data_IF_442357608785
#
_entry.id   IF_442357608785
#
_cell.length_a   1.000
_cell.length_b   1.000
_cell.length_c   1.000
_cell.angle_alpha   90.00
_cell.angle_beta   90.00
_cell.angle_gamma   90.00
#
_symmetry.space_group_name_H-M   'P 1'
#
loop_
_entity.id
_entity.type
_entity.pdbx_description
1 polymer ?
#
# COMPACT_ATOMS: atom_id res chain seq x y z
N UNK A 1 5.29 20.81 -8.04
CA UNK A 1 6.02 19.79 -8.61
C UNK A 1 5.45 18.20 -7.81
N UNK A 2 4.69 17.42 -8.27
CA UNK A 2 4.30 16.33 -7.42
C UNK A 2 4.71 15.01 -8.09
N UNK A 3 5.55 14.48 -7.23
CA UNK A 3 5.72 13.01 -7.60
C UNK A 3 4.88 11.82 -7.11
N UNK A 4 3.81 12.09 -6.77
CA UNK A 4 2.97 10.86 -6.42
C UNK A 4 1.77 11.05 -7.61
N UNK A 5 1.20 10.61 -8.13
CA UNK A 5 0.24 10.68 -9.24
C UNK A 5 -0.60 9.03 -8.73
N UNK A 6 -2.16 9.02 -8.85
CA UNK A 6 -2.88 8.45 -8.74
C UNK A 6 -3.59 7.96 -10.33
N UNK A 7 -3.83 6.65 -10.40
CA UNK A 7 -4.53 6.31 -11.78
C UNK A 7 -5.60 5.35 -11.42
N UNK A 8 -6.19 5.49 -12.12
CA UNK A 8 -8.01 4.54 -12.04
C UNK A 8 -7.92 3.59 -13.56
N UNK A 9 -7.65 2.54 -13.03
CA UNK A 9 -7.29 1.61 -14.21
C UNK A 9 -8.85 1.14 -14.45
N UNK A 10 -9.47 1.18 -15.69
CA UNK A 10 -11.05 0.89 -15.88
C UNK A 10 -11.14 2.06 -16.24
N UNK A 11 -10.91 3.07 -15.81
CA UNK A 11 -11.82 4.36 -16.19
C UNK A 11 -12.06 4.65 -17.52
N UNK A 12 -13.02 5.65 -18.12
CA UNK A 12 -12.77 5.83 -19.25
C UNK A 12 -11.72 7.07 -19.25
N UNK A 13 -11.21 7.97 -19.03
CA UNK A 13 -9.88 8.80 -18.51
C UNK A 13 -8.32 7.95 -18.29
N UNK A 14 -8.59 6.68 -18.12
CA UNK A 14 -7.38 5.64 -18.07
C UNK A 14 -6.06 6.05 -18.50
N UNK A 15 -6.27 6.51 -20.29
CA UNK A 15 -5.38 6.82 -20.85
C UNK A 15 -4.71 8.07 -20.89
N UNK A 16 -5.28 9.01 -20.31
CA UNK A 16 -4.78 10.53 -19.94
C UNK A 16 -4.07 10.62 -18.52
N UNK A 17 -4.19 9.80 -17.71
CA UNK A 17 -3.80 9.51 -16.24
C UNK A 17 -2.38 8.33 -16.64
N UNK A 18 -2.56 7.53 -17.51
CA UNK A 18 -1.31 6.74 -18.16
C UNK A 18 -0.42 7.51 -18.57
N UNK A 19 -0.67 8.77 -19.28
CA UNK A 19 0.54 9.18 -20.27
C UNK A 19 0.86 10.18 -18.87
N UNK A 20 -0.19 11.12 -17.64
CA UNK A 20 0.37 11.63 -16.95
C UNK A 20 1.25 11.27 -15.88
N UNK A 21 1.37 9.89 -15.71
CA UNK A 21 1.58 9.48 -14.65
C UNK A 21 3.47 8.77 -15.24
N UNK A 22 3.35 8.47 -16.43
CA UNK A 22 4.51 8.59 -17.10
C UNK A 22 5.20 9.38 -17.25
N UNK A 23 4.84 10.40 -17.09
CA UNK A 23 5.34 11.90 -17.48
C UNK A 23 5.87 12.65 -15.79
N UNK A 24 5.37 12.06 -15.04
CA UNK A 24 5.39 12.23 -13.63
C UNK A 24 6.74 11.37 -12.77
N UNK A 25 6.57 9.83 -13.84
CA UNK A 25 7.74 8.97 -12.73
C UNK A 25 9.13 9.69 -13.91
N UNK A 26 9.23 10.16 -15.03
CA UNK A 26 10.36 10.55 -15.76
C UNK A 26 10.82 11.67 -15.05
N UNK A 27 10.27 12.56 -14.85
CA UNK A 27 10.04 14.10 -14.16
C UNK A 27 10.95 13.61 -13.05
N UNK A 28 10.43 12.79 -12.10
CA UNK A 28 10.81 12.69 -10.87
C UNK A 28 12.58 11.67 -10.96
N UNK A 29 12.52 11.02 -11.71
CA UNK A 29 13.81 10.28 -12.07
C UNK A 29 15.16 11.27 -12.90
N UNK A 30 14.90 12.26 -13.19
CA UNK A 30 15.69 12.74 -13.98
C UNK A 30 16.15 14.24 -13.02
N UNK A 31 15.48 13.97 -11.96
CA UNK A 31 15.36 15.25 -10.82
C UNK A 31 16.18 13.94 -9.67
N UNK A 32 16.32 13.00 -9.94
CA UNK A 32 17.08 12.13 -8.52
C UNK A 32 16.10 11.64 -8.05
N UNK A 33 14.83 11.92 -7.79
CA UNK A 33 13.63 11.77 -6.74
C UNK A 33 12.83 10.36 -7.11
N UNK A 34 12.36 9.84 -6.16
CA UNK A 34 11.69 8.85 -5.70
C UNK A 34 10.22 8.84 -6.50
N UNK A 35 9.59 7.94 -7.14
CA UNK A 35 8.29 8.38 -7.28
C UNK A 35 7.18 7.42 -6.84
N UNK A 36 6.37 7.57 -6.71
CA UNK A 36 5.17 7.06 -6.09
C UNK A 36 3.84 6.82 -6.73
N UNK A 37 3.11 5.45 -7.39
CA UNK A 37 2.15 5.60 -7.60
C UNK A 37 1.03 4.91 -7.29
N UNK A 38 -0.12 5.71 -6.97
CA UNK A 38 -1.49 4.88 -6.42
C UNK A 38 -1.86 4.55 -7.46
N UNK A 39 -2.50 3.08 -7.65
CA UNK A 39 -2.88 2.31 -8.56
C UNK A 39 -4.29 1.58 -7.87
N UNK A 40 -5.77 1.92 -8.75
CA UNK A 40 -6.90 1.48 -7.90
C UNK A 40 -7.40 1.24 -9.37
N UNK A 41 -7.64 -0.10 -9.85
CA UNK A 41 -9.06 -0.14 -10.56
C UNK A 41 -9.99 -0.17 -10.01
N UNK A 42 -10.81 1.03 -11.11
CA UNK A 42 -11.84 1.69 -10.95
C UNK A 42 -12.47 2.19 -12.00
N UNK A 43 -13.80 1.98 -11.96
CA UNK A 43 -14.57 2.63 -13.34
C UNK A 43 -15.36 1.87 -13.61
N UNK A 44 -16.41 2.24 -14.73
CA UNK A 44 -18.22 1.47 -14.91
C UNK A 44 -17.44 0.09 -15.38
N UNK A 45 -16.16 -0.23 -15.94
CA UNK A 45 -16.23 -1.69 -16.25
C UNK A 45 -15.43 -2.50 -15.02
N UNK A 46 -15.06 -1.79 -14.18
CA UNK A 46 -14.78 -2.44 -12.77
C UNK A 46 -15.58 -3.16 -11.68
N UNK A 47 -15.36 -4.38 -11.88
CA UNK A 47 -16.99 -4.75 -10.48
C UNK A 47 -16.29 -4.94 -9.29
N UNK A 48 -15.24 -5.57 -9.34
CA UNK A 48 -14.49 -6.00 -8.10
C UNK A 48 -13.45 -5.48 -7.79
N UNK A 49 -13.31 -3.88 -6.96
CA UNK A 49 -12.02 -3.35 -6.97
C UNK A 49 -10.58 -3.47 -6.22
N UNK A 50 -10.87 -4.72 -5.40
CA UNK A 50 -10.08 -5.95 -4.69
C UNK A 50 -10.05 -7.58 -5.37
N UNK A 51 -10.65 -7.70 -6.69
CA UNK A 51 -9.80 -8.92 -7.00
C UNK A 51 -8.37 -8.87 -7.16
N UNK A 52 -7.89 -10.05 -6.89
CA UNK A 52 -6.34 -10.53 -6.83
C UNK A 52 -6.14 -10.16 -7.59
N UNK A 53 -6.40 -10.70 -9.03
CA UNK A 53 -5.81 -10.31 -10.95
C UNK A 53 -5.70 -9.09 -11.07
N UNK A 54 -7.04 -8.21 -10.62
CA UNK A 54 -6.87 -6.74 -11.08
C UNK A 54 -5.44 -6.31 -10.00
N UNK A 55 -5.45 -6.20 -8.64
CA UNK A 55 -4.59 -5.57 -8.23
C UNK A 55 -2.94 -5.98 -8.77
N UNK A 56 -2.76 -7.56 -8.73
CA UNK A 56 -1.80 -7.76 -9.66
C UNK A 56 -1.89 -7.04 -10.78
N UNK A 57 -2.77 -6.88 -12.12
CA UNK A 57 -2.87 -5.99 -13.12
C UNK A 57 -2.21 -4.90 -12.52
N UNK A 58 -2.34 -4.36 -11.64
CA UNK A 58 -2.61 -2.52 -11.14
C UNK A 58 -0.87 -2.81 -11.00
N UNK A 59 -0.35 -3.51 -9.99
CA UNK A 59 1.03 -3.34 -9.55
C UNK A 59 2.19 -3.52 -11.01
N UNK A 60 1.40 -4.64 -11.53
CA UNK A 60 2.42 -5.06 -13.02
C UNK A 60 2.00 -3.36 -14.04
N UNK A 61 1.27 -2.61 -14.24
CA UNK A 61 1.61 -1.40 -14.71
C UNK A 61 2.10 -0.53 -14.73
N UNK A 62 2.31 -0.27 -12.93
CA UNK A 62 3.31 0.43 -12.05
C UNK A 62 4.74 0.42 -12.60
N UNK A 63 5.28 -1.52 -11.96
CA UNK A 63 6.52 -1.77 -12.50
C UNK A 63 6.77 -1.29 -14.10
N UNK A 64 5.70 -1.43 -14.99
CA UNK A 64 5.78 -0.60 -16.79
C UNK A 64 6.17 0.40 -16.53
N UNK A 65 5.63 1.61 -15.63
CA UNK A 65 5.62 2.56 -16.07
C UNK A 65 7.12 2.91 -15.03
N UNK A 66 7.67 2.14 -14.46
CA UNK A 66 8.98 2.63 -13.90
C UNK A 66 8.82 3.01 -12.91
N UNK A 67 8.07 3.35 -12.04
CA UNK A 67 7.79 3.82 -10.42
C UNK A 67 8.75 2.73 -9.64
N UNK A 68 9.02 3.54 -8.97
CA UNK A 68 9.66 3.04 -7.24
C UNK A 68 8.81 2.28 -6.06
N UNK A 69 7.63 3.15 -5.93
CA UNK A 69 6.72 2.41 -5.34
C UNK A 69 5.06 2.03 -5.71
N UNK A 70 4.17 1.52 -5.78
CA UNK A 70 3.37 1.61 -6.42
C UNK A 70 1.94 0.92 -4.71
N UNK A 71 1.31 1.90 -4.43
CA UNK A 71 0.32 2.01 -3.39
C UNK A 71 -0.83 1.12 -4.39
N UNK A 72 -1.51 0.29 -3.64
CA UNK A 72 -2.50 -0.53 -3.98
C UNK A 72 -3.79 -0.76 -2.90
N UNK A 73 -5.04 -1.46 -2.43
CA UNK A 73 -5.82 -1.50 -2.24
C UNK A 73 -5.03 -3.37 -1.93
N UNK A 74 -5.55 -3.64 -0.32
CA UNK A 74 -5.35 -5.23 0.07
C UNK A 74 -6.21 -5.95 -0.56
N UNK A 75 -5.87 -7.37 -1.51
CA UNK A 75 -6.97 -7.73 -2.58
C UNK A 75 -7.64 -8.47 -1.43
N UNK A 76 -9.09 -9.07 -2.09
CA UNK A 76 -9.79 -9.76 -1.18
C UNK A 76 -10.56 -11.05 -1.96
N UNK A 77 -10.78 -11.77 -1.82
CA UNK A 77 -11.64 -12.73 -2.28
C UNK A 77 -11.93 -13.60 -1.24
N UNK A 78 -13.18 -14.34 -1.55
CA UNK A 78 -14.05 -15.35 -0.61
C UNK A 78 -13.37 -16.57 -0.55
N UNK A 79 -13.47 -16.98 1.14
CA UNK A 79 -12.57 -18.42 1.01
C UNK A 79 -11.34 -18.49 0.43
N UNK A 80 -10.57 -17.36 0.62
CA UNK A 80 -9.17 -17.30 0.32
C UNK A 80 -8.28 -16.01 1.20
N UNK A 81 -7.28 -16.72 1.84
CA UNK A 81 -6.33 -16.16 2.59
C UNK A 81 -5.75 -14.63 1.65
N UNK A 82 -5.86 -13.24 1.80
CA UNK A 82 -5.88 -12.33 1.46
C UNK A 82 -4.08 -11.98 0.99
N UNK A 83 -3.35 -12.50 2.41
CA UNK A 83 -1.62 -12.53 2.08
C UNK A 83 -1.32 -13.19 1.46
N UNK A 84 -2.06 -14.51 1.20
CA UNK A 84 -1.45 -15.83 -0.10
C UNK A 84 -2.16 -15.29 -1.34
N UNK A 85 -3.12 -14.87 -1.72
CA UNK A 85 -3.42 -14.07 -2.68
C UNK A 85 -2.45 -12.78 -3.39
N UNK A 86 -2.25 -11.85 -2.67
CA UNK A 86 -1.24 -10.58 -2.79
C UNK A 86 -0.14 -10.73 -3.71
N UNK A 87 0.45 -12.37 -3.07
CA UNK A 87 1.55 -12.14 -3.27
C UNK A 87 1.70 -12.29 -5.37
N UNK A 88 0.58 -12.98 -5.61
CA UNK A 88 0.97 -12.22 -6.96
C UNK A 88 0.64 -11.05 -7.60
N UNK A 89 0.39 -10.63 -6.96
CA UNK A 89 0.66 -8.87 -7.00
C UNK A 89 1.90 -8.13 -6.75
N UNK A 90 2.49 -9.16 -5.62
CA UNK A 90 4.35 -8.82 -5.11
C UNK A 90 5.16 -9.29 -6.45
N UNK A 91 4.68 -10.27 -7.27
CA UNK A 91 5.55 -11.30 -8.24
C UNK A 91 5.25 -9.75 -9.63
N UNK A 92 3.82 -9.43 -9.76
CA UNK A 92 3.87 -8.98 -10.98
C UNK A 92 4.97 -7.76 -10.82
N UNK A 93 5.05 -7.07 -9.54
CA UNK A 93 5.32 -5.53 -9.88
C UNK A 93 7.22 -5.82 -9.68
N UNK A 94 7.45 -7.10 -9.88
CA UNK A 94 9.13 -6.74 -10.20
C UNK A 94 9.93 -6.25 -9.19
N UNK A 95 10.71 -5.27 -9.52
CA UNK A 95 12.00 -4.51 -8.99
C UNK A 95 11.10 -3.38 -8.39
N UNK A 96 9.85 -3.34 -8.56
CA UNK A 96 8.29 -2.08 -8.05
C UNK A 96 8.31 -2.35 -7.12
N UNK A 97 8.16 -1.33 -6.04
CA UNK A 97 7.96 -2.02 -3.88
C UNK A 97 6.52 -1.88 -4.02
N UNK A 98 6.22 -2.30 -3.30
CA UNK A 98 4.81 -2.65 -2.87
C UNK A 98 3.95 -1.82 -1.58
N UNK A 99 3.54 -1.09 -1.21
CA UNK A 99 2.92 -0.52 -0.21
C UNK A 99 1.37 -0.48 -0.11
N UNK A 100 0.99 -0.69 1.19
CA UNK A 100 -0.45 -1.32 0.79
C UNK A 100 -1.74 0.04 1.75
N UNK A 101 -2.24 0.06 0.86
CA UNK A 101 -3.12 1.10 1.76
C UNK A 101 -3.87 0.95 3.30
N UNK A 102 -4.09 1.24 4.07
CA UNK A 102 -4.27 1.07 5.15
C UNK A 102 -5.67 0.93 5.59
N UNK A 103 -6.53 1.34 4.40
CA UNK A 103 -8.04 1.16 4.84
C UNK A 103 -8.75 1.66 5.35
N UNK A 104 -9.81 1.62 6.18
CA UNK A 104 -10.80 1.97 6.74
C UNK A 104 -10.50 2.14 8.43
N UNK A 105 -11.13 2.99 9.30
CA UNK A 105 -10.32 2.52 10.47
C UNK A 105 -11.04 1.39 11.13
N UNK A 106 -9.96 0.78 11.23
CA UNK A 106 -10.30 -0.78 11.85
C UNK A 106 -9.66 -0.92 13.19
N UNK A 107 -10.09 -1.90 13.98
CA UNK A 107 -9.17 -1.78 15.05
C UNK A 107 -7.78 -2.57 15.36
N UNK A 108 -7.25 -2.26 16.25
CA UNK A 108 -5.98 -1.54 16.22
C UNK A 108 -4.80 -2.98 16.06
N UNK A 109 -5.11 -4.20 16.64
CA UNK A 109 -4.96 -5.74 16.44
C UNK A 109 -5.15 -5.57 15.36
N UNK A 110 -6.75 -5.91 14.75
CA UNK A 110 -6.70 -6.17 13.26
C UNK A 110 -5.44 -5.35 12.27
N UNK A 111 -5.74 -4.19 12.07
CA UNK A 111 -4.42 -3.13 11.40
C UNK A 111 -3.21 -3.74 11.69
N UNK A 112 -2.55 -4.20 12.71
CA UNK A 112 -1.17 -4.37 13.11
C UNK A 112 -1.01 -6.51 12.49
N UNK A 113 -1.95 -6.94 12.88
CA UNK A 113 -2.09 -8.58 12.12
C UNK A 113 -2.21 -8.27 10.70
N UNK A 114 -2.89 -7.34 10.45
CA UNK A 114 -2.63 -7.36 8.46
C UNK A 114 -1.70 -6.83 8.26
N UNK A 115 -1.18 -5.63 8.78
CA UNK A 115 0.19 -5.06 8.33
C UNK A 115 1.55 -6.44 8.61
N UNK A 116 1.19 -6.88 9.34
CA UNK A 116 2.26 -8.15 9.78
C UNK A 116 2.31 -9.20 8.44
N UNK A 117 1.05 -9.78 8.09
CA UNK A 117 0.55 -10.57 6.93
C UNK A 117 1.01 -10.10 6.15
N UNK A 118 0.85 -8.41 5.62
CA UNK A 118 1.36 -7.97 3.86
C UNK A 118 2.82 -7.84 4.24
N UNK A 119 3.54 -7.57 5.33
CA UNK A 119 5.09 -7.76 5.54
C UNK A 119 5.59 -9.26 5.12
N UNK A 120 5.15 -10.15 5.91
CA UNK A 120 6.09 -11.26 6.34
C UNK A 120 5.47 -12.52 5.38
N UNK A 121 4.21 -12.68 5.10
CA UNK A 121 3.39 -13.26 4.18
C UNK A 121 3.56 -12.96 2.43
N UNK A 122 2.99 -11.95 2.27
CA UNK A 122 2.76 -11.51 1.03
C UNK A 122 3.73 -10.89 0.36
N UNK A 123 4.89 -10.44 1.57
CA UNK A 123 6.38 -9.67 0.70
C UNK A 123 6.35 -8.16 0.40
N UNK A 124 5.15 -7.37 0.77
CA UNK A 124 5.07 -6.26 0.87
C UNK A 124 6.23 -5.28 1.78
N UNK A 125 6.27 -4.03 0.96
CA UNK A 125 7.69 -2.95 1.85
C UNK A 125 7.07 -1.76 2.94
N UNK A 126 5.62 -1.54 3.14
CA UNK A 126 5.43 -1.21 4.26
C UNK A 126 3.67 -0.94 3.58
N UNK A 127 3.13 0.23 4.42
CA UNK A 127 1.49 0.95 4.47
C UNK A 127 1.57 1.99 4.28
N UNK A 128 1.13 2.75 3.41
CA UNK A 128 0.00 3.58 3.35
C UNK A 128 -1.15 4.31 4.53
N UNK A 129 -0.56 4.67 5.72
CA UNK A 129 -1.66 4.78 6.17
C UNK A 129 -2.22 5.94 6.81
N UNK A 130 -3.44 6.39 6.77
CA UNK A 130 -3.94 8.04 6.77
C UNK A 130 -4.75 7.90 8.55
N UNK A 131 -5.99 7.51 7.71
CA UNK A 131 -7.30 7.17 8.55
C UNK A 131 -6.86 6.66 9.85
N UNK A 132 -6.60 5.37 10.39
CA UNK A 132 -5.82 4.60 11.22
C UNK A 132 -4.67 5.22 12.41
N UNK A 133 -4.33 6.60 11.87
CA UNK A 133 -3.38 7.80 12.61
C UNK A 133 -4.02 8.71 12.93
N UNK A 134 -4.65 9.59 11.93
CA UNK A 134 -4.78 11.19 11.97
C UNK A 134 -6.33 11.35 12.77
N UNK A 135 -7.14 10.38 12.84
CA UNK A 135 -8.24 10.28 13.75
C UNK A 135 -7.69 9.57 14.70
N UNK A 136 -7.10 9.47 15.20
CA UNK A 136 -6.90 8.82 16.66
C UNK A 136 -6.51 10.51 17.92
N UNK A 137 -6.97 10.06 18.66
CA UNK A 137 -5.53 11.43 20.05
C UNK A 137 -4.34 11.61 19.46
N UNK A 138 -3.83 12.81 19.68
CA UNK A 138 -2.78 13.02 19.34
C UNK A 138 -1.49 12.24 20.15
N UNK A 139 -1.86 11.65 21.01
CA UNK A 139 -0.90 10.77 21.76
C UNK A 139 -0.83 9.09 21.06
N UNK A 140 -2.36 8.87 20.75
CA UNK A 140 -2.33 7.72 20.61
C UNK A 140 -1.92 7.71 19.07
N UNK A 141 -2.33 8.62 18.09
CA UNK A 141 -1.36 8.67 16.94
C UNK A 141 -0.02 8.69 16.45
N UNK A 142 0.61 9.32 17.48
CA UNK A 142 1.77 9.09 17.50
C UNK A 142 2.69 7.83 18.19
N UNK A 143 2.13 6.59 19.08
CA UNK A 143 2.30 5.28 19.26
C UNK A 143 1.72 4.79 18.30
N UNK A 144 0.72 4.94 17.54
CA UNK A 144 0.31 4.16 16.15
C UNK A 144 1.66 3.99 15.36
N UNK A 145 1.85 5.68 14.98
CA UNK A 145 3.25 5.63 13.85
C UNK A 145 4.59 4.63 14.37
N UNK A 146 4.90 4.71 15.78
CA UNK A 146 5.88 4.35 16.46
C UNK A 146 5.76 2.71 16.01
N UNK A 147 4.29 1.96 16.33
CA UNK A 147 4.35 0.39 16.06
C UNK A 147 4.27 0.23 14.78
N UNK A 148 3.71 0.99 13.88
CA UNK A 148 3.98 1.02 12.43
C UNK A 148 5.58 1.05 11.79
N UNK A 149 5.90 1.73 12.99
CA UNK A 149 7.30 1.80 12.27
C UNK A 149 8.36 1.03 12.46
N UNK A 150 7.90 0.25 14.02
CA UNK A 150 9.08 -0.81 14.29
C UNK A 150 8.47 -2.17 13.75
N UNK A 151 7.40 -2.15 13.43
CA UNK A 151 6.82 -3.56 12.46
C UNK A 151 7.98 -3.46 11.23
N UNK A 152 7.37 -2.16 9.86
CA UNK A 152 8.28 -1.88 9.10
C UNK A 152 9.63 -2.00 8.46
N UNK A 153 10.31 -1.47 9.80
CA UNK A 153 11.66 -0.69 9.41
C UNK A 153 12.61 -1.82 10.42
N UNK A 154 11.88 -1.96 11.49
CA UNK A 154 12.59 -2.74 12.63
C UNK A 154 12.50 -4.36 12.96
N UNK A 155 11.66 -4.91 11.75
CA UNK A 155 11.46 -6.16 11.93
C UNK A 155 10.43 -6.70 13.34
N UNK A 156 10.00 -5.87 14.03
CA UNK A 156 8.96 -5.89 15.23
C UNK A 156 8.01 -7.00 14.90
N UNK A 157 7.51 -7.48 16.20
CA UNK A 157 6.47 -8.64 16.07
C UNK A 157 5.13 -7.99 16.30
N UNK A 158 4.06 -8.46 15.73
CA UNK A 158 2.59 -7.88 16.11
C UNK A 158 2.70 -7.44 18.12
N UNK A 159 3.05 -8.48 18.83
CA UNK A 159 3.00 -8.35 19.83
C UNK A 159 4.19 -7.19 20.55
N UNK A 160 4.86 -7.07 20.29
CA UNK A 160 5.74 -5.71 20.59
C UNK A 160 5.03 -4.73 19.70
N UNK A 161 4.52 -4.30 19.05
CA UNK A 161 3.60 -3.57 17.74
C UNK A 161 2.80 -2.85 18.82
N UNK A 162 1.63 -4.22 19.45
CA UNK A 162 0.83 -3.77 20.44
C UNK A 162 1.46 -2.94 22.16
N UNK A 163 2.54 -3.49 22.05
CA UNK A 163 3.18 -3.45 23.90
C UNK A 163 3.40 -1.76 23.83
N UNK A 164 3.85 -1.40 22.18
CA UNK A 164 4.17 0.28 21.88
C UNK A 164 3.28 1.12 21.93
N UNK A 165 2.09 0.09 21.36
CA UNK A 165 0.88 1.47 21.14
C UNK A 165 0.22 1.57 22.28
N UNK A 166 0.11 0.57 23.03
CA UNK A 166 -0.13 0.93 24.84
C UNK A 166 0.18 1.69 25.61
N UNK A 167 1.21 1.87 24.83
CA UNK A 167 2.40 2.54 26.22
C UNK A 167 2.94 1.86 26.97
N UNK A 168 3.08 0.38 26.70
CA UNK A 168 3.89 0.06 27.66
C UNK A 168 5.17 -0.34 27.95
N UNK A 169 5.76 -0.22 26.13
CA UNK A 169 7.38 -0.10 25.89
C UNK A 169 7.59 1.01 24.68
N UNK A 170 8.73 1.42 25.33
CA UNK A 170 9.18 2.55 24.00
C UNK A 170 9.48 2.09 22.58
N UNK A 171 8.77 2.83 21.52
CA UNK A 171 9.51 2.51 20.11
C UNK A 171 9.69 3.32 19.47
#
# INVERSE_FOLDING_TARGET
MEWVYTIYLGSEFEAEMLVQAARVVYDAHQHGMVSVLWIYPRGTTVKYEKDPHLIAGATGAGACLGTDFVKVNYPKKEGANSAEIFKEAIKAAGRTKIVCAGGASDEVDDFLRKLHDQLHIAGAMGSATGRNIHQKPLDEAIRMCNAIYAMTIEDATVEKALKIYNGEQEG
#
